data_IF_644797612655
#
_entry.id   IF_644797612655
#
_cell.length_a   1.000
_cell.length_b   1.000
_cell.length_c   1.000
_cell.angle_alpha   90.00
_cell.angle_beta   90.00
_cell.angle_gamma   90.00
#
_symmetry.space_group_name_H-M   'P 1'
#
loop_
_entity.id
_entity.type
_entity.pdbx_description
1 polymer ?
#
# COMPACT_ATOMS: atom_id res chain seq x y z
N UNK A 1 2.97 -15.39 -51.92
CA UNK A 1 3.51 -14.53 -50.32
C UNK A 1 2.49 -13.51 -49.89
N UNK A 2 1.47 -12.80 -50.69
CA UNK A 2 0.11 -11.79 -49.76
C UNK A 2 -0.62 -12.56 -48.93
N UNK A 3 -0.45 -13.89 -49.32
CA UNK A 3 -1.78 -14.55 -48.61
C UNK A 3 -1.02 -15.35 -47.14
N UNK A 4 0.50 -15.87 -47.31
CA UNK A 4 0.81 -15.36 -45.98
C UNK A 4 1.28 -14.35 -45.57
N UNK A 5 1.19 -13.90 -45.59
CA UNK A 5 1.02 -12.07 -44.70
C UNK A 5 0.04 -12.06 -44.02
N UNK A 6 -1.31 -12.39 -45.05
CA UNK A 6 -2.59 -12.16 -43.94
C UNK A 6 -2.57 -13.10 -42.84
N UNK A 7 -2.10 -14.27 -43.04
CA UNK A 7 -2.17 -15.37 -41.78
C UNK A 7 -1.14 -14.73 -40.59
N UNK A 8 0.00 -14.51 -40.96
CA UNK A 8 0.76 -13.93 -39.75
C UNK A 8 0.09 -12.43 -39.02
N UNK A 9 -0.38 -11.52 -39.74
CA UNK A 9 -1.10 -10.01 -39.52
C UNK A 9 -2.53 -10.69 -38.29
N UNK A 10 -3.27 -11.97 -39.14
CA UNK A 10 -3.61 -12.37 -37.85
C UNK A 10 -3.18 -13.24 -36.46
N UNK A 11 -2.31 -13.94 -36.77
CA UNK A 11 -1.89 -14.13 -35.73
C UNK A 11 -1.58 -13.40 -34.62
N UNK A 12 -1.00 -12.15 -34.85
CA UNK A 12 -0.29 -10.78 -34.16
C UNK A 12 -1.76 -10.34 -33.28
N UNK A 13 -2.85 -10.40 -33.86
CA UNK A 13 -4.12 -10.00 -33.38
C UNK A 13 -4.91 -10.57 -32.79
N UNK A 14 -4.68 -11.86 -32.94
CA UNK A 14 -5.47 -12.63 -31.74
C UNK A 14 -5.38 -12.97 -30.51
N UNK A 15 -4.06 -12.68 -30.24
CA UNK A 15 -3.45 -12.42 -28.41
C UNK A 15 -3.93 -10.88 -28.24
N UNK A 16 -4.31 -10.19 -29.11
CA UNK A 16 -4.34 -8.91 -28.44
C UNK A 16 -6.34 -8.40 -28.05
N UNK A 17 -6.31 -9.41 -28.93
CA UNK A 17 -8.17 -9.72 -28.43
C UNK A 17 -8.65 -10.87 -27.24
N UNK A 18 -7.45 -11.33 -26.95
CA UNK A 18 -7.70 -12.16 -25.94
C UNK A 18 -7.58 -11.47 -24.12
N UNK A 19 -7.19 -10.49 -24.09
CA UNK A 19 -7.14 -9.48 -23.16
C UNK A 19 -8.32 -9.06 -22.60
N UNK A 20 -9.74 -10.03 -22.53
CA UNK A 20 -10.93 -10.05 -21.92
C UNK A 20 -10.20 -9.81 -20.09
N UNK A 21 -9.93 -8.31 -20.01
CA UNK A 21 -9.19 -8.42 -18.80
C UNK A 21 -9.94 -8.18 -17.34
N UNK A 22 -9.67 -9.34 -16.81
CA UNK A 22 -10.05 -9.68 -15.30
C UNK A 22 -8.96 -8.58 -14.11
N UNK A 23 -9.04 -7.47 -13.84
CA UNK A 23 -8.71 -7.03 -12.97
C UNK A 23 -8.20 -7.43 -11.56
N UNK A 24 -6.90 -7.34 -11.18
CA UNK A 24 -6.73 -7.74 -9.76
C UNK A 24 -6.36 -6.54 -9.09
N UNK A 25 -7.18 -6.73 -7.64
CA UNK A 25 -6.98 -5.46 -7.09
C UNK A 25 -6.57 -6.07 -5.60
N UNK A 26 -5.37 -5.35 -4.48
CA UNK A 26 -4.80 -5.37 -4.05
C UNK A 26 -5.67 -4.90 -2.50
N UNK A 27 -5.55 -4.94 -1.07
CA UNK A 27 -6.44 -4.64 -0.22
C UNK A 27 -5.61 -3.92 0.43
N UNK A 28 -5.25 -2.47 0.58
CA UNK A 28 -4.45 -1.87 0.89
C UNK A 28 -4.91 -0.88 2.60
N UNK A 29 -3.57 -0.95 3.50
CA UNK A 29 -3.50 -0.87 4.84
C UNK A 29 -2.57 0.14 4.89
N UNK A 30 -2.81 1.69 4.55
CA UNK A 30 -2.15 2.83 5.15
C UNK A 30 -1.89 3.27 6.41
N UNK A 31 -1.56 2.54 7.49
CA UNK A 31 -1.79 3.40 8.67
C UNK A 31 -0.08 3.47 9.42
N UNK A 32 0.93 3.49 8.20
CA UNK A 32 2.22 3.27 8.92
C UNK A 32 2.87 4.76 8.69
N UNK A 33 3.26 5.52 9.39
CA UNK A 33 4.03 6.93 8.81
C UNK A 33 5.56 6.95 9.11
N UNK A 34 6.37 8.30 8.98
CA UNK A 34 7.10 8.27 9.60
C UNK A 34 7.18 10.12 10.52
N UNK A 35 8.03 9.91 11.59
CA UNK A 35 8.37 10.94 12.19
C UNK A 35 8.62 12.44 11.50
N UNK A 36 9.56 12.07 10.69
CA UNK A 36 10.20 13.05 9.32
C UNK A 36 8.86 13.20 8.75
N UNK A 37 8.12 13.07 8.41
CA UNK A 37 7.42 13.43 7.37
C UNK A 37 6.02 13.83 7.94
N UNK A 38 5.37 13.01 9.30
CA UNK A 38 3.85 12.88 9.66
C UNK A 38 3.87 13.49 11.05
N UNK A 39 4.78 13.50 12.21
CA UNK A 39 5.12 13.82 13.04
C UNK A 39 5.11 12.59 14.04
N UNK A 40 4.76 11.60 13.63
CA UNK A 40 4.25 10.20 14.11
C UNK A 40 4.28 8.97 13.33
N UNK A 41 4.39 7.70 14.30
CA UNK A 41 4.68 6.29 13.43
C UNK A 41 3.92 5.73 12.87
N UNK A 42 2.66 5.90 13.80
CA UNK A 42 1.44 5.22 13.21
C UNK A 42 1.91 3.63 13.65
N UNK A 43 1.13 2.65 12.72
CA UNK A 43 1.56 1.23 12.98
C UNK A 43 3.09 0.54 12.50
N UNK A 44 4.00 1.04 12.71
CA UNK A 44 5.63 0.93 12.98
C UNK A 44 5.41 0.52 14.17
N UNK A 45 4.88 1.32 15.50
CA UNK A 45 4.84 1.13 16.39
C UNK A 45 3.57 0.56 17.14
N UNK A 46 3.59 -0.60 18.05
CA UNK A 46 2.72 -1.39 18.38
C UNK A 46 2.47 -1.18 20.00
N UNK A 47 1.16 -0.78 20.47
CA UNK A 47 1.16 -0.98 21.94
C UNK A 47 0.11 -2.29 22.27
N UNK A 48 0.55 -3.22 23.09
CA UNK A 48 -0.01 -4.12 23.67
C UNK A 48 -1.19 -3.37 24.96
N UNK A 49 -2.45 -3.75 24.69
CA UNK A 49 -3.47 -3.79 25.61
C UNK A 49 -2.74 -5.08 26.77
N UNK A 50 -1.76 -4.75 27.23
CA UNK A 50 -1.57 -5.25 28.46
C UNK A 50 -2.82 -5.07 29.47
N UNK A 51 -3.56 -6.45 30.11
CA UNK A 51 -4.84 -6.34 30.64
C UNK A 51 -4.98 -5.05 31.65
N UNK A 52 -6.21 -4.71 31.51
CA UNK A 52 -6.28 -3.79 31.94
C UNK A 52 -5.59 -3.02 33.95
N UNK A 53 -4.53 -2.54 33.35
CA UNK A 53 -3.59 -1.76 34.58
C UNK A 53 -4.64 -1.47 34.93
N UNK A 54 -4.77 -1.27 36.54
CA UNK A 54 -5.37 0.00 36.95
C UNK A 54 -5.23 1.26 36.83
N UNK A 55 -4.31 1.48 35.67
CA UNK A 55 -3.39 2.76 35.68
C UNK A 55 -3.39 3.17 33.96
N UNK A 56 -4.59 2.09 33.45
CA UNK A 56 -4.80 2.17 32.16
C UNK A 56 -3.46 2.34 30.77
N UNK A 57 -2.15 2.66 30.82
CA UNK A 57 -0.86 2.11 30.92
C UNK A 57 -0.86 1.50 29.36
N UNK A 58 -0.71 2.14 28.33
CA UNK A 58 -0.49 0.40 27.01
C UNK A 58 1.08 0.48 27.41
N UNK A 59 1.05 -1.00 27.79
CA UNK A 59 2.83 -0.87 26.94
C UNK A 59 3.16 -0.99 25.79
N UNK A 60 4.57 -0.34 25.63
CA UNK A 60 4.85 0.10 23.96
C UNK A 60 5.27 -1.58 23.61
N UNK A 61 5.30 -2.47 22.55
CA UNK A 61 5.29 -3.80 22.55
C UNK A 61 6.77 -3.81 21.13
N UNK A 62 6.71 -2.62 20.19
CA UNK A 62 7.71 -2.46 19.13
C UNK A 62 8.27 -0.95 19.04
N UNK A 63 9.04 -1.13 19.70
CA UNK A 63 9.70 0.42 19.63
C UNK A 63 10.41 0.94 18.81
N UNK A 64 10.38 1.55 17.95
CA UNK A 64 10.87 1.32 16.54
C UNK A 64 12.05 2.92 16.87
N UNK A 65 12.45 3.45 18.14
CA UNK A 65 13.41 3.73 18.56
C UNK A 65 14.98 3.03 18.99
N UNK A 66 14.72 1.91 19.03
CA UNK A 66 15.56 0.76 18.94
C UNK A 66 16.30 0.37 17.74
N UNK A 67 17.60 0.54 17.60
CA UNK A 67 18.64 0.05 16.03
C UNK A 67 18.91 -1.16 16.40
N UNK A 68 18.88 -2.32 15.59
CA UNK A 68 19.75 -2.83 15.88
C UNK A 68 21.24 -2.88 15.08
N UNK A 69 21.91 -3.97 15.26
CA UNK A 69 23.30 -4.21 14.63
C UNK A 69 23.70 -3.49 13.11
N UNK A 70 22.51 -3.59 12.33
CA UNK A 70 22.65 -4.10 10.93
C UNK A 70 21.73 -2.68 10.50
N UNK A 71 21.24 -1.83 11.53
CA UNK A 71 20.65 -0.11 11.34
C UNK A 71 19.24 -0.05 10.91
N UNK A 72 18.40 -1.40 11.79
CA UNK A 72 17.35 -1.41 11.05
C UNK A 72 16.44 -1.36 12.48
N UNK A 73 15.46 -0.88 12.38
CA UNK A 73 14.64 -0.19 13.29
C UNK A 73 13.90 -1.53 14.17
N UNK A 74 13.18 -1.28 15.42
CA UNK A 74 12.30 -2.66 15.83
C UNK A 74 11.28 -1.98 15.23
N UNK A 75 10.37 -2.92 14.42
CA UNK A 75 8.98 -2.17 13.80
C UNK A 75 8.16 -3.34 14.45
N UNK A 76 6.43 -2.83 13.88
CA UNK A 76 5.38 -3.49 14.23
C UNK A 76 5.19 -4.34 12.86
N UNK A 77 6.15 -5.13 11.91
CA UNK A 77 6.04 -6.17 11.21
C UNK A 77 6.63 -7.41 11.08
N UNK A 78 6.20 -8.40 10.40
CA UNK A 78 6.73 -9.51 9.92
C UNK A 78 8.07 -9.75 9.46
N UNK A 79 8.30 -8.63 8.34
CA UNK A 79 9.44 -8.57 7.88
C UNK A 79 9.87 -6.95 7.76
N UNK A 80 11.66 -6.54 7.77
CA UNK A 80 11.48 -5.44 7.06
C UNK A 80 11.18 -5.15 6.36
N UNK A 81 11.07 -3.47 6.00
CA UNK A 81 10.61 -3.11 4.39
C UNK A 81 12.32 -3.13 3.72
N UNK A 82 12.35 -3.50 2.66
CA UNK A 82 13.63 -3.08 1.82
C UNK A 82 14.37 -1.51 1.80
N UNK A 83 12.96 -1.34 1.68
CA UNK A 83 13.78 0.96 1.37
C UNK A 83 13.06 1.57 2.85
N UNK A 84 13.34 0.57 4.17
CA UNK A 84 12.67 1.03 5.59
C UNK A 84 11.85 1.33 5.64
N UNK A 85 11.77 2.09 6.47
CA UNK A 85 10.44 3.05 7.18
C UNK A 85 10.00 4.20 6.31
N UNK A 86 8.93 3.83 5.97
CA UNK A 86 8.01 4.97 4.83
C UNK A 86 7.06 5.09 5.38
N UNK A 87 6.16 6.36 5.47
CA UNK A 87 4.97 7.28 5.30
C UNK A 87 4.08 6.91 4.01
N UNK A 88 2.84 6.07 4.46
CA UNK A 88 2.05 5.77 3.25
C UNK A 88 1.23 6.90 3.09
N UNK A 89 1.31 8.32 3.23
CA UNK A 89 0.89 9.44 3.01
C UNK A 89 2.48 10.35 1.67
N UNK A 90 3.91 9.73 2.08
CA UNK A 90 4.05 10.51 1.26
C UNK A 90 4.28 9.74 0.01
N UNK A 91 4.04 11.44 -0.76
CA UNK A 91 3.91 11.02 -2.57
C UNK A 91 5.32 10.02 -3.10
N UNK A 92 6.12 10.33 -3.18
CA UNK A 92 7.07 9.58 -3.34
C UNK A 92 6.79 7.89 -3.04
N UNK A 93 6.83 7.72 -1.62
CA UNK A 93 6.46 6.32 -1.73
C UNK A 93 5.54 5.56 -2.11
N UNK A 94 4.78 6.55 -2.38
CA UNK A 94 2.84 6.10 -2.67
C UNK A 94 3.34 5.65 -4.09
N UNK A 95 3.85 6.50 -4.80
CA UNK A 95 4.52 6.02 -6.64
C UNK A 95 5.29 5.19 -6.37
N UNK A 96 6.24 4.56 -5.13
CA UNK A 96 7.00 3.72 -5.23
C UNK A 96 5.70 2.27 -5.15
N UNK A 97 5.33 2.41 -4.61
CA UNK A 97 4.42 1.27 -4.36
C UNK A 97 2.87 0.58 -5.62
N UNK A 98 2.67 1.55 -6.18
CA UNK A 98 1.76 2.10 -7.42
C UNK A 98 2.60 1.50 -8.11
N UNK A 99 3.83 1.29 -8.54
CA UNK A 99 4.62 1.13 -9.61
C UNK A 99 5.20 -0.39 -9.61
N UNK A 100 5.43 -0.58 -8.07
CA UNK A 100 5.61 -1.99 -7.69
C UNK A 100 4.27 -2.88 -8.12
N UNK A 101 2.81 -2.47 -7.56
CA UNK A 101 2.12 -3.24 -7.74
C UNK A 101 1.66 -3.13 -9.36
N UNK A 102 1.93 -2.17 -10.03
CA UNK A 102 2.03 -2.27 -11.67
C UNK A 102 2.60 -3.14 -12.03
N UNK A 103 4.17 -3.35 -11.71
CA UNK A 103 5.28 -4.05 -12.32
C UNK A 103 4.11 -5.64 -11.92
N UNK A 104 3.94 -6.13 -10.81
CA UNK A 104 3.23 -7.40 -10.30
C UNK A 104 2.01 -7.55 -11.18
N UNK A 105 1.69 -6.48 -11.99
CA UNK A 105 -0.23 -6.89 -12.77
C UNK A 105 -1.13 -6.72 -11.93
N UNK A 106 -1.07 -5.99 -11.16
CA UNK A 106 -1.73 -5.51 -10.25
C UNK A 106 -2.27 -3.84 -10.71
N UNK A 107 -3.78 -3.97 -11.08
CA UNK A 107 -3.99 -2.78 -11.52
C UNK A 107 -4.75 -1.68 -10.58
N UNK A 108 -4.93 -2.28 -9.28
CA UNK A 108 -5.37 -0.96 -8.17
C UNK A 108 -5.23 -1.82 -6.95
N UNK A 109 -5.70 -0.75 -6.03
CA UNK A 109 -6.04 -0.80 -4.27
C UNK A 109 -7.89 -0.63 -4.05
N UNK A 110 -7.68 -1.24 -3.02
CA UNK A 110 -9.06 -0.94 -2.36
C UNK A 110 -8.13 -0.55 -1.30
N UNK A 111 -8.61 0.72 -0.83
CA UNK A 111 -7.91 1.37 0.49
C UNK A 111 -8.95 1.34 1.96
N UNK A 112 -8.70 0.35 2.88
CA UNK A 112 -9.50 0.35 4.01
C UNK A 112 -9.69 1.50 4.79
N UNK A 113 -11.10 2.02 4.72
CA UNK A 113 -11.48 2.91 4.69
C UNK A 113 -12.64 2.95 6.19
N UNK A 114 -12.18 3.52 6.97
CA UNK A 114 -13.24 2.98 8.16
C UNK A 114 -13.48 4.55 9.12
N UNK A 115 -13.86 4.25 10.54
CA UNK A 115 -14.90 5.74 10.93
C UNK A 115 -14.06 6.55 11.05
N UNK A 116 -13.14 6.70 11.32
CA UNK A 116 -11.87 7.75 11.74
C UNK A 116 -11.64 8.57 10.16
N UNK A 117 -12.42 9.95 9.49
CA UNK A 117 -12.41 9.74 8.27
C UNK A 117 -10.87 10.84 8.07
N UNK A 118 -10.36 11.61 8.96
CA UNK A 118 -9.26 12.76 8.59
C UNK A 118 -8.30 11.68 7.90
N UNK A 119 -7.77 10.48 8.75
CA UNK A 119 -6.58 10.30 8.26
C UNK A 119 -6.52 8.98 6.66
N UNK A 120 -7.78 8.28 6.71
CA UNK A 120 -8.03 7.72 5.73
C UNK A 120 -8.26 8.55 4.04
N UNK A 121 -9.32 9.82 4.84
CA UNK A 121 -9.34 10.61 3.77
C UNK A 121 -7.94 11.08 3.14
N UNK A 122 -6.73 11.53 3.70
CA UNK A 122 -6.07 11.92 3.16
C UNK A 122 -5.51 10.74 2.71
N UNK A 123 -5.03 9.68 2.84
CA UNK A 123 -4.58 8.98 2.04
C UNK A 123 -5.14 8.46 0.89
N UNK A 124 -6.42 8.69 1.20
CA UNK A 124 -7.44 8.54 -0.37
C UNK A 124 -6.68 9.48 -1.21
N UNK A 125 -6.71 10.40 -0.88
CA UNK A 125 -6.71 11.88 -2.13
C UNK A 125 -5.15 11.74 -2.07
N UNK A 126 -4.37 11.28 -1.94
CA UNK A 126 -2.77 11.52 -2.00
C UNK A 126 -2.56 10.15 -3.28
N UNK A 127 -3.00 8.96 -2.76
CA UNK A 127 -2.97 7.81 -3.62
C UNK A 127 -3.76 8.49 -4.79
N UNK A 128 -5.50 8.38 -4.95
CA UNK A 128 -5.54 9.18 -5.86
C UNK A 128 -4.88 10.33 -7.05
N UNK A 129 -4.16 11.10 -6.35
CA UNK A 129 -3.10 12.11 -7.18
C UNK A 129 -2.30 11.66 -7.76
N UNK A 130 -1.47 10.30 -7.33
CA UNK A 130 -0.58 9.65 -7.61
C UNK A 130 -1.10 8.32 -8.77
N UNK A 131 -1.95 7.99 -8.23
CA UNK A 131 -2.76 6.74 -9.34
C UNK A 131 -2.89 7.78 -10.55
N UNK A 132 -3.76 8.49 -10.78
CA UNK A 132 -4.43 9.53 -11.66
C UNK A 132 -2.69 9.47 -12.80
N UNK A 133 -1.53 9.34 -12.38
CA UNK A 133 -0.41 9.71 -13.35
C UNK A 133 -0.35 8.39 -14.21
N UNK A 134 -0.16 7.43 -13.28
CA UNK A 134 -0.26 5.89 -13.81
C UNK A 134 -1.20 4.92 -14.42
N UNK A 135 -2.60 5.30 -15.07
CA UNK A 135 -3.74 4.81 -15.22
C UNK A 135 -3.43 3.24 -13.94
N UNK A 136 -3.79 3.78 -12.63
CA UNK A 136 -4.11 2.99 -11.52
C UNK A 136 -5.03 3.32 -10.26
N UNK A 137 -6.16 2.24 -10.79
CA UNK A 137 -7.49 2.78 -10.30
C UNK A 137 -7.18 2.42 -8.74
N UNK A 138 -8.13 3.43 -7.91
CA UNK A 138 -8.36 3.46 -6.70
C UNK A 138 -10.05 2.97 -5.65
N UNK A 139 -9.76 2.20 -5.31
CA UNK A 139 -11.32 2.10 -4.79
C UNK A 139 -11.41 2.19 -2.78
N UNK A 140 -12.21 2.03 -2.65
CA UNK A 140 -12.58 1.96 -1.39
C UNK A 140 -12.80 0.53 -0.70
N UNK A 141 -12.24 0.20 0.22
CA UNK A 141 -12.90 -1.14 1.28
C UNK A 141 -13.35 -0.61 2.23
N UNK A 142 -15.03 -0.85 2.65
CA UNK A 142 -15.57 0.28 3.88
C UNK A 142 -15.43 -0.70 5.20
N UNK A 143 -14.62 -0.27 5.98
CA UNK A 143 -14.18 -1.35 7.26
C UNK A 143 -15.66 -0.83 8.72
N UNK A 144 -16.95 -1.52 8.39
CA UNK A 144 -18.10 -0.74 9.28
C UNK A 144 -17.76 -1.75 10.96
N UNK A 145 -16.63 -2.27 11.00
CA UNK A 145 -17.27 -3.40 11.85
C UNK A 145 -16.12 -3.34 12.97
N UNK A 146 -15.60 -1.67 13.34
CA UNK A 146 -14.40 -1.46 14.73
C UNK A 146 -14.88 -1.10 15.89
#
# INVERSE_FOLDING_TARGET
>A
MRKLLLFLLVSIALPALAQNGKKVYADFHGVRYTRQHDGKLGRWEMYANTEKSSTGRKSLCYNADLIDSEGRHEIAAVAYPQVGMQSNLDPDYIEYQILSAKAAKIDGFFIEWGFKPHENDILLREMQKVAAKYDFEIGVNWCDGW
#
